data_IF_936706089369
#
_entry.id   IF_936706089369
#
_cell.length_a   1.000
_cell.length_b   1.000
_cell.length_c   1.000
_cell.angle_alpha   90.00
_cell.angle_beta   90.00
_cell.angle_gamma   90.00
#
_symmetry.space_group_name_H-M   'P 1'
#
loop_
_entity.id
_entity.type
_entity.pdbx_description
1 polymer ?
#
# COMPACT_ATOMS: atom_id res chain seq x y z
N UNK A 1 -6.76 -17.81 25.94
CA UNK A 1 -5.31 -18.83 25.30
C UNK A 1 -5.70 -20.35 25.69
N UNK A 2 -5.32 -20.97 24.33
CA UNK A 2 -5.63 -22.25 25.02
C UNK A 2 -4.71 -22.74 26.21
N UNK A 3 -5.00 -23.69 27.30
CA UNK A 3 -3.92 -24.05 27.77
C UNK A 3 -3.07 -25.06 27.10
N UNK A 4 -1.95 -25.22 27.58
CA UNK A 4 -0.93 -26.55 27.47
C UNK A 4 -1.03 -27.72 28.60
N UNK A 5 -0.66 -28.83 27.65
CA UNK A 5 -1.12 -30.21 28.19
C UNK A 5 -0.52 -30.23 29.74
N UNK A 6 0.59 -29.20 30.21
CA UNK A 6 0.83 -29.07 31.65
C UNK A 6 -0.15 -27.82 33.10
N UNK A 7 -1.09 -27.37 32.14
CA UNK A 7 -1.98 -26.53 32.85
C UNK A 7 -1.35 -24.91 33.22
N UNK A 8 0.13 -25.07 31.97
CA UNK A 8 0.74 -23.93 32.14
C UNK A 8 0.46 -22.46 31.25
N UNK A 9 0.58 -21.59 31.51
CA UNK A 9 0.49 -20.45 30.41
C UNK A 9 1.76 -20.20 30.00
N UNK A 10 2.20 -20.40 28.68
CA UNK A 10 3.76 -20.45 28.53
C UNK A 10 3.42 -19.08 27.53
N UNK A 11 4.42 -17.38 27.79
CA UNK A 11 4.90 -17.08 26.92
C UNK A 11 5.75 -17.06 25.81
N UNK A 12 4.73 -17.19 24.81
CA UNK A 12 5.59 -17.59 23.37
C UNK A 12 5.94 -16.20 22.82
N UNK A 13 6.86 -15.99 22.19
CA UNK A 13 7.85 -14.70 22.01
C UNK A 13 8.01 -15.26 20.54
N UNK A 14 8.08 -14.44 19.28
CA UNK A 14 8.86 -14.74 17.88
C UNK A 14 10.20 -14.32 18.27
N UNK A 15 11.47 -14.97 17.82
CA UNK A 15 12.80 -15.06 17.98
C UNK A 15 13.02 -13.63 17.57
N UNK A 16 13.20 -12.97 16.51
CA UNK A 16 13.35 -11.98 16.06
C UNK A 16 12.04 -10.67 16.61
N UNK A 17 11.37 -10.62 16.14
CA UNK A 17 10.53 -9.62 16.63
C UNK A 17 10.02 -9.38 18.81
N UNK A 18 10.48 -10.87 19.29
CA UNK A 18 10.45 -10.45 20.40
C UNK A 18 12.07 -9.69 21.14
N UNK A 19 12.98 -10.42 20.62
CA UNK A 19 14.29 -9.53 20.88
C UNK A 19 14.03 -7.83 20.14
N UNK A 20 13.43 -7.46 19.66
CA UNK A 20 13.38 -6.10 18.99
C UNK A 20 12.44 -5.89 20.02
N UNK A 21 11.46 -6.23 20.23
CA UNK A 21 10.34 -5.62 21.13
C UNK A 21 11.32 -4.78 22.71
N UNK A 22 12.06 -6.56 23.23
CA UNK A 22 12.92 -6.09 24.24
C UNK A 22 13.69 -4.59 24.52
N UNK A 23 14.36 -4.49 23.05
CA UNK A 23 14.98 -3.32 22.56
C UNK A 23 14.36 -2.10 22.82
N UNK A 24 13.28 -2.12 22.62
CA UNK A 24 12.01 -0.79 22.75
C UNK A 24 12.17 -0.30 23.76
N UNK A 25 12.49 0.87 24.44
CA UNK A 25 11.89 1.32 25.94
C UNK A 25 10.28 1.99 25.51
N UNK A 26 9.14 1.51 26.00
CA UNK A 26 7.98 2.02 25.95
C UNK A 26 7.94 3.55 26.50
N UNK A 27 7.61 4.27 26.11
CA UNK A 27 7.35 5.38 26.95
C UNK A 27 6.01 5.66 27.46
N UNK A 28 6.02 5.67 28.82
CA UNK A 28 5.49 5.73 30.14
C UNK A 28 4.22 7.14 29.74
N UNK A 29 4.42 7.55 28.31
CA UNK A 29 2.95 8.32 27.94
C UNK A 29 1.97 7.71 27.20
N UNK A 30 0.53 7.79 27.51
CA UNK A 30 -0.55 6.94 26.56
C UNK A 30 -0.51 7.28 25.31
N UNK A 31 0.13 8.67 25.05
CA UNK A 31 -0.24 8.99 23.40
C UNK A 31 1.35 9.81 22.89
N UNK A 32 2.25 9.11 23.19
CA UNK A 32 3.12 9.28 22.33
C UNK A 32 3.87 8.10 21.61
N UNK A 33 3.99 7.85 20.36
CA UNK A 33 4.50 6.93 19.76
C UNK A 33 5.96 6.70 19.59
N UNK A 34 6.75 7.46 19.99
CA UNK A 34 7.93 8.16 19.87
C UNK A 34 8.21 8.98 20.87
N UNK A 35 8.92 8.19 21.92
CA UNK A 35 9.90 8.96 22.93
C UNK A 35 10.87 8.19 22.37
N UNK A 36 11.85 8.57 21.42
CA UNK A 36 13.91 7.88 21.41
C UNK A 36 14.43 8.69 22.47
N UNK A 37 14.30 7.95 23.42
CA UNK A 37 15.48 7.94 24.29
C UNK A 37 16.69 6.92 23.91
N UNK A 38 17.50 8.07 23.13
CA UNK A 38 18.18 7.27 22.09
C UNK A 38 19.16 6.77 23.27
N UNK A 39 19.12 5.07 23.47
CA UNK A 39 20.49 3.83 23.56
C UNK A 39 20.75 3.54 22.34
N UNK A 40 22.11 3.86 21.81
CA UNK A 40 22.44 2.98 20.57
C UNK A 40 22.39 1.52 20.67
N UNK A 41 21.47 0.81 19.84
CA UNK A 41 21.13 -0.26 19.58
C UNK A 41 22.38 -0.91 18.33
N UNK A 42 22.70 -1.78 18.55
CA UNK A 42 23.86 -2.67 17.48
C UNK A 42 22.83 -3.44 16.38
N UNK A 43 22.70 -3.11 15.65
CA UNK A 43 21.36 -4.16 15.09
C UNK A 43 21.95 -4.84 13.67
N UNK A 44 22.19 -6.10 13.20
CA UNK A 44 23.02 -6.74 12.23
C UNK A 44 22.30 -6.75 11.22
N UNK A 45 22.43 -5.88 9.89
CA UNK A 45 21.02 -6.29 9.08
C UNK A 45 21.85 -5.78 7.52
N UNK A 46 21.26 -7.24 6.49
CA UNK A 46 22.34 -7.15 5.28
C UNK A 46 20.72 -6.92 4.08
N UNK A 47 21.28 -5.77 3.32
CA UNK A 47 20.01 -5.80 2.25
C UNK A 47 20.09 -7.48 1.88
N UNK A 48 18.97 -7.89 1.60
CA UNK A 48 18.70 -8.23 0.59
C UNK A 48 17.71 -7.76 -0.75
N UNK A 49 18.55 -8.03 -1.93
CA UNK A 49 18.09 -7.02 -2.84
C UNK A 49 16.57 -8.00 -3.38
N UNK A 50 15.46 -7.47 -3.73
CA UNK A 50 13.92 -7.92 -3.84
C UNK A 50 13.67 -7.08 -5.30
N UNK A 51 13.99 -8.08 -6.72
CA UNK A 51 13.69 -7.06 -7.91
C UNK A 51 11.86 -7.49 -8.30
N UNK A 52 11.53 -8.53 -7.87
CA UNK A 52 10.05 -8.84 -8.21
C UNK A 52 8.90 -8.02 -7.12
N UNK A 53 9.39 -6.96 -6.76
CA UNK A 53 7.66 -6.09 -5.86
C UNK A 53 9.10 -4.53 -6.19
N UNK A 54 8.80 -4.29 -7.17
CA UNK A 54 9.54 -2.05 -7.36
C UNK A 54 8.99 -1.73 -8.13
N UNK A 55 8.94 -0.45 -7.82
CA UNK A 55 8.20 0.24 -8.70
C UNK A 55 8.53 0.35 -10.20
N UNK A 56 7.44 0.29 -11.38
CA UNK A 56 8.47 0.43 -12.54
C UNK A 56 8.45 2.09 -12.81
N UNK A 57 9.68 2.11 -14.13
CA UNK A 57 10.38 3.48 -14.27
C UNK A 57 8.97 4.17 -14.63
N UNK A 58 9.98 5.68 -14.08
CA UNK A 58 8.85 6.81 -14.64
C UNK A 58 8.02 6.69 -13.22
N UNK A 59 7.78 6.63 -12.52
CA UNK A 59 6.70 5.90 -11.99
C UNK A 59 5.72 7.22 -11.64
N UNK A 60 6.05 8.28 -11.73
CA UNK A 60 4.73 9.51 -11.43
C UNK A 60 3.80 9.48 -12.75
N UNK A 61 4.13 8.96 -13.89
CA UNK A 61 3.78 8.26 -15.22
C UNK A 61 2.63 7.23 -15.21
N UNK A 62 2.70 6.84 -13.69
CA UNK A 62 2.20 5.07 -14.12
C UNK A 62 0.84 5.34 -12.64
N UNK A 63 -0.14 4.70 -13.35
CA UNK A 63 -1.18 4.63 -11.94
C UNK A 63 -0.53 3.07 -11.08
N UNK A 64 -0.85 3.30 -10.18
CA UNK A 64 -0.11 2.30 -8.89
C UNK A 64 -1.48 2.13 -7.83
N UNK A 65 -1.91 0.46 -7.61
CA UNK A 65 -3.03 0.62 -6.97
C UNK A 65 -2.52 -0.12 -5.95
N UNK A 66 -1.78 0.11 -4.44
CA UNK A 66 -1.80 -0.70 -3.62
C UNK A 66 -2.53 -0.77 -2.51
N UNK A 67 -2.29 -2.47 -2.13
CA UNK A 67 -3.83 -2.99 -1.48
C UNK A 67 -2.65 -4.00 -0.46
N UNK A 68 -3.18 -3.77 1.06
CA UNK A 68 -2.78 -4.26 2.55
C UNK A 68 -3.29 -3.62 3.52
N UNK A 69 -3.38 -5.56 3.90
CA UNK A 69 -3.66 -5.08 5.67
C UNK A 69 -2.55 -5.29 6.88
N UNK A 70 -2.65 -4.82 7.64
CA UNK A 70 -1.81 -4.70 8.73
C UNK A 70 -0.27 -4.37 8.39
N UNK A 71 0.30 -5.19 8.62
CA UNK A 71 1.73 -4.86 8.49
C UNK A 71 2.25 -5.36 7.00
N UNK A 72 1.06 -5.22 5.80
CA UNK A 72 1.33 -5.04 4.18
C UNK A 72 1.44 -3.81 3.59
N UNK A 73 1.12 -3.13 4.68
CA UNK A 73 1.56 -1.71 4.64
C UNK A 73 2.78 -1.11 3.83
N UNK A 74 3.93 -1.93 5.00
CA UNK A 74 5.47 -1.41 5.08
C UNK A 74 5.62 -1.12 3.49
N UNK A 75 5.55 -2.16 2.81
CA UNK A 75 6.40 -1.82 0.93
C UNK A 75 6.08 -0.23 0.63
N UNK A 76 4.02 -0.04 0.69
CA UNK A 76 3.41 1.03 0.37
C UNK A 76 4.05 2.41 1.14
N UNK A 77 4.50 2.67 2.25
CA UNK A 77 4.96 3.22 3.03
C UNK A 77 6.27 3.86 2.05
N UNK A 78 7.24 2.99 1.72
CA UNK A 78 8.38 2.97 0.69
C UNK A 78 7.91 3.73 -0.15
N UNK A 79 7.17 3.28 -1.08
CA UNK A 79 6.51 3.86 -2.20
C UNK A 79 6.15 5.17 -2.20
N UNK A 80 5.37 5.47 -1.47
CA UNK A 80 4.46 6.83 -1.27
C UNK A 80 5.32 7.46 -1.23
N UNK A 81 6.59 7.06 0.20
CA UNK A 81 7.55 8.32 0.57
C UNK A 81 8.44 8.65 -0.60
N UNK A 82 8.98 7.45 -1.32
CA UNK A 82 9.58 7.62 -2.41
C UNK A 82 8.84 8.58 -3.56
N UNK A 83 7.64 8.47 -3.75
CA UNK A 83 6.77 9.43 -4.38
C UNK A 83 6.42 10.92 -3.97
N UNK A 84 6.64 11.23 -2.73
CA UNK A 84 6.86 12.18 -1.88
C UNK A 84 8.07 12.68 -2.37
N UNK A 85 9.14 12.02 -2.43
CA UNK A 85 10.41 13.03 -2.61
C UNK A 85 10.63 13.21 -4.21
N UNK A 86 10.12 12.53 -5.12
CA UNK A 86 10.00 12.54 -6.52
C UNK A 86 9.38 14.27 -6.72
N UNK A 87 8.35 14.38 -6.15
CA UNK A 87 6.99 15.25 -6.42
C UNK A 87 8.09 16.65 -5.45
N UNK A 88 8.72 16.42 -4.77
CA UNK A 88 9.23 17.82 -3.79
C UNK A 88 10.63 18.07 -4.35
N UNK A 89 11.44 16.67 -4.45
CA UNK A 89 12.86 17.13 -4.96
C UNK A 89 13.10 17.07 -7.07
N UNK A 90 12.12 16.34 -7.22
CA UNK A 90 12.24 16.26 -8.85
C UNK A 90 12.56 14.49 -8.71
N UNK A 91 12.94 13.75 -10.16
CA UNK A 91 13.77 12.46 -10.90
C UNK A 91 15.23 12.85 -10.96
N UNK A 92 15.83 12.36 -9.70
CA UNK A 92 17.15 12.70 -9.55
C UNK A 92 18.01 12.01 -10.60
N UNK A 93 17.94 11.09 -11.34
CA UNK A 93 18.29 10.49 -12.71
C UNK A 93 17.56 11.12 -13.89
N UNK A 94 18.94 11.63 -15.16
CA UNK A 94 18.36 12.38 -16.21
C UNK A 94 17.58 12.07 -17.01
N UNK A 95 16.16 12.57 -16.59
CA UNK A 95 15.00 13.00 -17.37
C UNK A 95 15.56 15.12 -18.20
N UNK A 96 15.42 14.94 -19.22
CA UNK A 96 15.21 16.03 -19.91
C UNK A 96 14.40 16.70 -19.33
N UNK A 97 14.51 17.91 -19.26
CA UNK A 97 13.27 19.19 -19.25
C UNK A 97 12.38 19.37 -19.80
N UNK A 98 11.96 18.45 -21.06
CA UNK A 98 10.77 18.22 -21.57
C UNK A 98 10.04 17.14 -21.55
N UNK A 99 10.82 16.01 -20.69
CA UNK A 99 10.13 14.92 -20.45
C UNK A 99 9.69 15.32 -18.77
N UNK A 100 10.32 15.87 -18.05
CA UNK A 100 9.58 16.31 -16.90
C UNK A 100 8.55 17.19 -16.96
N UNK A 101 8.18 17.70 -17.73
CA UNK A 101 6.92 18.47 -18.68
C UNK A 101 5.74 17.75 -19.16
N UNK A 102 6.02 17.24 -19.29
CA UNK A 102 5.48 16.28 -20.09
C UNK A 102 4.56 15.18 -18.83
N UNK A 103 5.40 14.99 -18.22
CA UNK A 103 5.22 13.80 -16.90
C UNK A 103 3.93 14.67 -16.09
N UNK A 104 4.32 16.22 -15.55
CA UNK A 104 3.34 16.85 -15.40
C UNK A 104 1.74 17.12 -15.97
N UNK A 105 1.77 16.55 -17.05
CA UNK A 105 0.53 16.64 -18.32
C UNK A 105 -0.01 15.38 -18.33
N UNK A 106 0.79 14.11 -17.72
CA UNK A 106 -0.11 12.82 -17.97
C UNK A 106 0.56 12.64 -16.15
N UNK A 107 -0.51 12.74 -15.12
CA UNK A 107 -0.42 12.04 -14.24
C UNK A 107 -0.96 11.27 -13.58
N UNK A 108 0.03 9.79 -13.59
CA UNK A 108 -0.33 8.56 -12.51
C UNK A 108 -1.21 8.95 -11.82
N UNK A 109 -2.68 7.81 -11.39
CA UNK A 109 -3.33 7.99 -10.28
C UNK A 109 -2.57 6.96 -9.25
N UNK A 110 -2.05 7.61 -8.35
CA UNK A 110 -2.09 6.66 -6.90
C UNK A 110 -3.14 6.12 -5.86
N UNK A 111 -3.08 5.08 -5.76
CA UNK A 111 -4.63 4.48 -4.55
C UNK A 111 -3.67 3.56 -3.66
N UNK A 112 -4.56 3.67 -2.54
CA UNK A 112 -4.30 2.57 -1.29
C UNK A 112 -5.41 2.64 -0.91
N UNK A 113 -5.78 0.88 -0.99
CA UNK A 113 -6.46 0.36 -0.11
C UNK A 113 -5.93 -0.26 0.68
N UNK A 114 -5.87 -0.08 2.45
CA UNK A 114 -5.61 -0.49 3.51
C UNK A 114 -6.66 -1.20 4.76
N UNK A 115 -6.13 -2.43 5.10
CA UNK A 115 -7.02 -2.51 6.52
C UNK A 115 -6.73 -3.03 7.60
N UNK A 116 -7.52 -2.00 8.64
CA UNK A 116 -6.56 -2.76 10.28
C UNK A 116 -7.75 -3.28 11.06
N UNK A 117 -7.95 -3.31 12.43
CA UNK A 117 -8.89 -3.90 12.73
C UNK A 117 -9.84 -2.24 13.67
N UNK A 118 -9.05 -1.58 13.88
CA UNK A 118 -9.43 -0.36 14.89
C UNK A 118 -8.32 0.79 13.91
N UNK A 119 -9.06 1.79 14.07
CA UNK A 119 -8.11 3.31 13.73
C UNK A 119 -7.87 3.72 14.56
N UNK A 120 -7.77 3.10 16.15
CA UNK A 120 -7.41 4.02 17.18
C UNK A 120 -6.18 3.02 18.03
N UNK A 121 -6.40 1.40 17.50
CA UNK A 121 -5.42 1.03 18.25
C UNK A 121 -4.31 0.37 17.46
N UNK A 122 -4.56 -0.15 15.80
CA UNK A 122 -4.06 -0.93 15.36
C UNK A 122 -3.48 -0.39 13.68
N UNK A 123 -4.45 0.99 13.58
CA UNK A 123 -4.39 1.16 12.46
C UNK A 123 -2.30 1.99 12.10
N UNK A 124 -1.70 1.65 11.56
CA UNK A 124 -0.37 2.13 11.28
C UNK A 124 -0.37 3.00 10.33
N UNK A 125 -0.71 3.57 9.56
CA UNK A 125 -1.11 4.65 8.81
C UNK A 125 -1.99 6.04 9.28
N UNK A 126 -2.31 5.74 10.41
CA UNK A 126 -3.50 6.56 10.88
C UNK A 126 -2.34 8.15 10.91
N UNK A 127 -1.52 8.61 11.34
CA UNK A 127 -0.47 10.06 10.85
C UNK A 127 -0.23 10.31 9.96
N UNK A 128 -0.09 8.78 8.77
CA UNK A 128 0.11 9.28 7.76
C UNK A 128 -0.85 9.86 6.45
N UNK A 129 -2.00 9.27 6.97
CA UNK A 129 -3.15 9.72 6.12
C UNK A 129 -3.27 11.35 5.90
N UNK A 130 -2.82 12.31 7.07
CA UNK A 130 -3.02 13.69 6.91
C UNK A 130 -1.97 14.13 6.00
N UNK A 131 -0.57 13.35 5.72
CA UNK A 131 0.17 13.75 5.04
C UNK A 131 -0.21 13.29 3.94
N UNK A 132 -0.35 11.81 3.63
CA UNK A 132 -0.54 11.97 2.06
C UNK A 132 -2.10 12.14 1.74
N UNK A 133 -3.07 12.93 1.94
CA UNK A 133 -4.09 12.96 1.31
C UNK A 133 -3.59 14.88 0.75
N UNK A 134 -1.99 15.26 1.11
CA UNK A 134 -1.78 16.58 0.53
C UNK A 134 -1.30 16.34 -0.73
N UNK A 135 -1.82 17.78 -1.37
CA UNK A 135 -1.03 18.15 -2.98
C UNK A 135 0.27 18.31 -2.73
N UNK A 136 1.21 18.09 -3.39
CA UNK A 136 2.24 18.96 -3.56
C UNK A 136 2.69 19.87 -4.31
N UNK A 137 3.06 20.66 -4.40
CA UNK A 137 3.22 22.27 -5.37
C UNK A 137 4.88 21.98 -5.65
N UNK A 138 5.23 21.80 -6.65
CA UNK A 138 6.81 22.55 -6.43
C UNK A 138 6.85 23.30 -7.52
N UNK A 139 7.01 24.62 -7.91
CA UNK A 139 7.22 25.66 -8.72
C UNK A 139 8.07 25.42 -9.53
N UNK A 140 9.35 24.84 -9.09
CA UNK A 140 10.11 25.10 -9.99
C UNK A 140 10.09 23.51 -10.79
N UNK A 141 9.61 23.11 -10.75
CA UNK A 141 9.36 21.75 -11.77
C UNK A 141 7.83 22.03 -12.81
N UNK A 142 7.15 22.93 -12.11
CA UNK A 142 5.78 23.04 -12.50
C UNK A 142 4.91 22.04 -12.07
N UNK A 143 5.04 21.12 -10.82
CA UNK A 143 4.45 20.29 -10.57
C UNK A 143 3.46 20.42 -9.28
N UNK A 144 2.59 20.64 -9.49
CA UNK A 144 1.03 20.02 -8.78
C UNK A 144 0.00 19.06 -8.96
N UNK A 145 0.57 18.21 -7.60
CA UNK A 145 0.29 16.66 -7.63
C UNK A 145 -0.51 15.97 -6.40
N UNK A 146 -1.30 15.23 -5.88
CA UNK A 146 -1.55 14.83 -4.66
C UNK A 146 -0.68 13.62 -4.34
N UNK A 147 0.22 13.45 -3.07
CA UNK A 147 0.93 12.50 -3.26
C UNK A 147 -0.05 10.47 -3.40
N UNK A 148 -1.43 11.07 -2.85
CA UNK A 148 -2.54 10.25 -3.11
C UNK A 148 -3.60 10.90 -3.31
N UNK A 149 -4.27 9.72 -4.78
CA UNK A 149 -5.47 10.36 -5.47
C UNK A 149 -6.46 9.62 -4.54
N UNK A 150 -6.36 8.80 -3.97
CA UNK A 150 -7.61 8.15 -2.99
C UNK A 150 -6.51 6.98 -1.98
N UNK A 151 -7.09 7.20 -0.62
CA UNK A 151 -7.27 6.42 0.57
C UNK A 151 -8.19 5.65 0.83
N UNK A 152 -8.44 4.39 1.01
CA UNK A 152 -9.25 4.18 1.57
C UNK A 152 -8.85 3.04 2.93
N UNK A 153 -9.33 3.17 3.86
CA UNK A 153 -8.99 2.44 5.19
C UNK A 153 -10.20 2.11 5.68
N UNK A 154 -10.45 0.28 5.84
CA UNK A 154 -11.23 -0.73 6.52
C UNK A 154 -10.90 -0.77 7.50
N UNK A 155 -12.14 -1.53 8.91
CA UNK A 155 -11.69 -1.81 9.83
C UNK A 155 -12.47 -2.83 10.32
N UNK A 156 -11.89 -4.04 10.20
CA UNK A 156 -12.62 -5.39 10.87
C UNK A 156 -13.35 -4.94 11.96
N UNK A 157 -12.90 -4.73 13.21
CA UNK A 157 -13.98 -4.46 14.23
C UNK A 157 -14.47 -3.55 14.82
N UNK A 158 -14.12 -2.24 13.67
CA UNK A 158 -14.82 -0.91 13.70
C UNK A 158 -15.86 -0.65 13.11
N UNK A 159 -17.14 0.53 13.45
CA UNK A 159 -17.59 0.99 12.18
C UNK A 159 -18.96 0.20 11.42
N UNK A 160 -19.51 0.87 10.94
CA UNK A 160 -20.68 0.52 9.77
C UNK A 160 -20.43 -0.07 8.50
N UNK A 161 -18.70 0.15 7.91
CA UNK A 161 -18.35 0.58 6.84
C UNK A 161 -17.65 -1.35 6.26
N UNK A 162 -17.62 -1.31 4.52
CA UNK A 162 -17.07 -2.74 4.85
C UNK A 162 -15.71 -3.29 5.66
N UNK A 163 -16.10 -4.55 6.18
CA UNK A 163 -14.78 -5.25 7.13
C UNK A 163 -13.84 -5.37 7.09
N UNK A 164 -13.78 -5.58 5.13
CA UNK A 164 -12.17 -5.85 4.35
C UNK A 164 -12.39 -5.23 3.23
N UNK A 165 -10.44 -5.25 3.43
CA UNK A 165 -10.60 -4.45 1.97
C UNK A 165 -10.90 -4.82 0.62
N UNK A 166 -11.23 -6.25 0.21
CA UNK A 166 -12.18 -7.08 -1.13
C UNK A 166 -13.77 -6.17 -0.85
N UNK A 167 -14.34 -5.93 0.22
CA UNK A 167 -15.69 -5.19 0.12
C UNK A 167 -15.58 -4.14 0.17
N UNK A 168 -14.37 -3.20 0.54
CA UNK A 168 -14.71 -1.71 -0.36
C UNK A 168 -14.61 -1.93 -1.39
N UNK A 169 -13.55 -2.14 -2.13
CA UNK A 169 -12.67 -2.30 -3.23
C UNK A 169 -14.17 -3.08 -4.83
N UNK A 170 -15.33 -3.75 -3.98
CA UNK A 170 -16.62 -3.82 -4.87
C UNK A 170 -17.30 -3.28 -4.78
N UNK A 171 -17.54 -1.73 -3.90
CA UNK A 171 -18.81 -0.90 -3.86
C UNK A 171 -18.56 0.01 -4.80
N UNK A 172 -20.06 0.36 -5.23
CA UNK A 172 -20.41 1.02 -6.44
C UNK A 172 -19.32 2.19 -6.22
N UNK A 173 -19.34 3.17 -5.15
CA UNK A 173 -17.85 4.16 -5.59
C UNK A 173 -16.21 3.80 -6.39
N UNK A 174 -16.28 2.40 -5.79
CA UNK A 174 -14.78 2.42 -6.70
C UNK A 174 -14.93 1.31 -7.47
N UNK A 175 -16.11 0.83 -8.24
CA UNK A 175 -15.60 -0.39 -8.84
C UNK A 175 -15.36 0.03 -10.43
N UNK A 176 -16.10 1.53 -10.69
CA UNK A 176 -15.96 2.04 -11.98
C UNK A 176 -14.30 2.62 -12.05
N UNK A 177 -14.22 3.16 -11.06
CA UNK A 177 -12.28 3.49 -11.37
C UNK A 177 -11.25 2.54 -11.20
N UNK A 178 -11.64 1.67 -10.38
CA UNK A 178 -10.96 0.38 -10.57
C UNK A 178 -10.90 -0.48 -11.70
N UNK A 179 -11.92 -0.63 -12.06
CA UNK A 179 -12.16 -1.20 -13.73
C UNK A 179 -11.49 -0.43 -14.90
N UNK A 180 -11.66 0.80 -15.38
CA UNK A 180 -11.14 1.33 -15.99
C UNK A 180 -9.26 1.59 -15.56
N UNK A 181 -9.30 1.74 -14.51
CA UNK A 181 -7.70 1.84 -14.00
C UNK A 181 -7.39 0.17 -14.59
N UNK A 182 -7.57 -0.80 -14.04
CA UNK A 182 -7.24 -2.27 -14.32
C UNK A 182 -6.86 -2.48 -15.82
N UNK A 183 -8.13 -2.17 -16.79
CA UNK A 183 -7.27 -1.76 -17.95
C UNK A 183 -6.57 -0.95 -18.69
N UNK A 184 -6.06 0.10 -18.21
CA UNK A 184 -5.00 0.52 -18.53
C UNK A 184 -3.97 0.65 -18.28
N UNK A 185 -3.06 0.28 -19.54
CA UNK A 185 -2.01 -0.75 -19.96
C UNK A 185 -0.76 -0.07 -18.87
N UNK A 186 -0.81 1.56 -18.43
CA UNK A 186 0.42 2.00 -17.30
C UNK A 186 -0.24 1.75 -15.50
N UNK A 187 -0.84 0.94 -15.77
CA UNK A 187 -1.67 0.47 -14.06
C UNK A 187 -0.99 -0.61 -13.55
N UNK A 188 -0.09 -0.37 -12.56
CA UNK A 188 -0.03 -1.29 -11.77
C UNK A 188 -0.45 -1.86 -10.55
N UNK A 189 -0.42 -3.22 -9.91
CA UNK A 189 -1.24 -3.44 -9.26
C UNK A 189 -0.22 -4.29 -7.66
N UNK A 190 -0.32 -3.64 -6.54
CA UNK A 190 0.71 -4.35 -5.44
C UNK A 190 -0.15 -4.90 -3.89
N UNK A 191 0.11 -6.13 -4.39
CA UNK A 191 -0.51 -6.96 -3.37
C UNK A 191 0.42 -7.31 -1.76
N UNK A 192 -0.02 -7.21 -0.60
CA UNK A 192 0.58 -7.63 -0.11
C UNK A 192 -0.24 -7.80 1.50
N UNK A 193 0.24 -9.08 1.99
CA UNK A 193 -0.38 -9.49 3.44
C UNK A 193 -1.91 -9.42 3.48
N UNK A 194 -2.75 -9.64 2.30
CA UNK A 194 -4.08 -9.95 2.53
C UNK A 194 -4.33 -11.19 0.97
N UNK A 195 -5.83 -11.09 1.69
CA UNK A 195 -6.75 -12.45 1.29
C UNK A 195 -7.75 -11.86 0.11
N UNK A 196 -8.24 -12.75 -0.81
CA UNK A 196 -9.84 -12.41 -1.32
C UNK A 196 -9.60 -11.09 -2.59
N UNK A 197 -8.22 -11.05 -2.61
CA UNK A 197 -8.15 -9.52 -3.73
C UNK A 197 -8.37 -9.73 -4.97
N UNK A 198 -7.75 -11.11 -5.20
CA UNK A 198 -8.17 -11.58 -6.61
C UNK A 198 -9.58 -11.94 -6.92
N UNK A 199 -10.21 -12.34 -6.09
CA UNK A 199 -11.76 -12.64 -6.21
C UNK A 199 -12.38 -11.07 -6.40
N UNK A 200 -12.26 -9.84 -5.80
CA UNK A 200 -12.66 -8.57 -5.81
C UNK A 200 -12.16 -7.88 -7.11
N UNK A 201 -11.28 -8.52 -7.69
CA UNK A 201 -10.47 -7.93 -8.88
C UNK A 201 -11.47 -8.31 -9.97
N UNK A 202 -11.91 -9.45 -10.33
CA UNK A 202 -12.82 -10.58 -10.91
C UNK A 202 -14.10 -10.17 -10.96
N UNK A 203 -14.27 -9.99 -9.66
CA UNK A 203 -15.82 -9.20 -9.34
C UNK A 203 -15.67 -7.58 -10.14
N UNK A 204 -15.03 -6.58 -9.37
CA UNK A 204 -14.97 -5.21 -10.73
C UNK A 204 -14.62 -5.58 -12.23
N UNK A 205 -13.97 -6.45 -12.63
CA UNK A 205 -13.83 -6.37 -13.73
C UNK A 205 -15.34 -7.06 -15.20
N UNK A 206 -16.13 -7.56 -13.81
CA UNK A 206 -17.56 -8.28 -14.54
C UNK A 206 -18.02 -7.17 -14.30
N UNK A 207 -18.30 -5.80 -13.01
CA UNK A 207 -19.76 -5.23 -13.35
C UNK A 207 -18.78 -3.79 -13.47
N UNK A 208 -17.73 -3.11 -13.94
CA UNK A 208 -17.33 -1.93 -14.39
C UNK A 208 -18.34 -2.03 -15.57
N UNK A 209 -18.61 -0.41 -15.57
CA UNK A 209 -19.47 0.53 -16.66
C UNK A 209 -18.38 0.34 -17.81
N UNK A 210 -17.18 0.06 -17.77
CA UNK A 210 -15.53 0.49 -18.92
C UNK A 210 -15.55 -1.33 -19.80
N UNK A 211 -16.73 -1.92 -20.73
CA UNK A 211 -16.29 -3.09 -21.10
C UNK A 211 -16.18 -4.24 -20.27
N UNK A 212 -16.93 -4.30 -19.90
CA UNK A 212 -17.27 -5.79 -18.40
C UNK A 212 -17.15 -6.91 -19.19
N UNK A 213 -16.03 -7.43 -18.24
CA UNK A 213 -15.78 -9.08 -18.51
C UNK A 213 -16.67 -10.04 -18.40
N UNK A 214 -16.72 -11.60 -18.52
CA UNK A 214 -17.28 -12.40 -18.04
C UNK A 214 -16.36 -13.05 -17.17
N UNK A 215 -17.09 -14.22 -16.38
CA UNK A 215 -15.84 -14.45 -15.42
C UNK A 215 -14.37 -15.28 -15.82
N UNK A 216 -14.20 -15.90 -17.03
CA UNK A 216 -13.59 -16.52 -17.31
C UNK A 216 -12.55 -15.60 -18.40
N UNK A 217 -13.13 -14.15 -18.90
CA UNK A 217 -11.99 -13.23 -19.58
C UNK A 217 -11.41 -12.64 -18.67
N UNK A 218 -12.31 -12.30 -17.12
CA UNK A 218 -11.84 -11.48 -16.47
C UNK A 218 -10.35 -11.94 -15.37
N UNK A 219 -10.93 -13.26 -15.42
CA UNK A 219 -9.57 -14.33 -15.40
C UNK A 219 -8.16 -14.55 -15.90
N UNK A 220 -8.54 -14.76 -17.02
CA UNK A 220 -7.75 -14.52 -18.26
C UNK A 220 -6.88 -12.71 -18.37
N UNK A 221 -7.39 -12.21 -17.66
CA UNK A 221 -7.27 -10.84 -18.02
C UNK A 221 -6.49 -10.38 -16.57
N UNK A 222 -6.70 -11.33 -15.65
CA UNK A 222 -5.52 -11.13 -14.25
C UNK A 222 -4.34 -11.66 -14.96
N UNK A 223 -4.55 -13.24 -15.10
CA UNK A 223 -2.93 -13.72 -15.54
C UNK A 223 -2.31 -12.77 -16.53
N UNK A 224 -2.80 -12.54 -17.56
CA UNK A 224 -2.29 -11.39 -18.80
C UNK A 224 -1.42 -10.29 -17.44
N UNK A 225 -1.86 -9.65 -17.00
CA UNK A 225 -1.26 -8.69 -16.06
C UNK A 225 -0.24 -9.21 -14.93
N UNK A 226 -0.33 -10.37 -14.54
CA UNK A 226 0.64 -11.16 -13.44
C UNK A 226 1.83 -11.36 -14.87
N UNK A 227 1.44 -11.93 -15.73
CA UNK A 227 2.84 -12.40 -16.84
C UNK A 227 3.36 -10.85 -17.55
N UNK A 228 2.78 -9.35 -17.39
CA UNK A 228 3.37 -8.31 -17.55
C UNK A 228 3.96 -8.01 -16.46
N UNK A 229 4.03 -8.57 -15.09
CA UNK A 229 4.58 -7.91 -14.43
C UNK A 229 3.69 -6.86 -13.89
N UNK A 230 2.45 -6.49 -13.94
CA UNK A 230 1.62 -5.19 -13.84
C UNK A 230 0.47 -6.13 -12.68
N UNK A 231 0.57 -7.26 -11.97
CA UNK A 231 -0.19 -7.98 -11.13
C UNK A 231 1.00 -8.56 -10.06
N UNK A 232 1.50 -7.69 -9.23
CA UNK A 232 2.34 -7.89 -7.88
C UNK A 232 1.65 -8.49 -6.88
N UNK A 233 2.24 -9.56 -5.89
CA UNK A 233 2.06 -9.96 -4.67
C UNK A 233 3.24 -10.10 -3.98
N UNK A 234 3.14 -9.80 -3.01
CA UNK A 234 4.14 -9.76 -1.61
C UNK A 234 3.37 -10.63 -0.49
N UNK A 235 3.66 -11.90 -0.25
CA UNK A 235 2.64 -12.58 0.68
C UNK A 235 3.66 -13.51 1.23
N UNK A 236 3.45 -13.29 2.83
CA UNK A 236 4.47 -13.69 3.70
C UNK A 236 3.56 -14.98 4.23
N UNK A 237 4.13 -16.12 4.58
CA UNK A 237 3.44 -17.35 5.24
C UNK A 237 3.55 -17.44 6.40
#
# INVERSE_FOLDING_TARGET
MPLSDDGRIHHRDGLCTGWLDEMLEYPNVPDCIVNFRFRDVYLPIFPKIVNTFVLPPNPLSKNIIMIGAGTGVSPFIGFIEYKRELLEEGQKDDIEEEERVKLSKSAGSWQLFYGCRSIQKDCLIKDYNILWNQTITNKSMGISMPVLDHIEITTSREGNGPKYIQNAMVQPEHINNLGTLLKNKNTYIYISMCKGIHEALTIILQNTNDGAMNATEAQEFLEILNLEKRYLRDIWG
#
